data_IF_019973461828
#
_entry.id   IF_019973461828
#
_cell.length_a   1.000
_cell.length_b   1.000
_cell.length_c   1.000
_cell.angle_alpha   90.00
_cell.angle_beta   90.00
_cell.angle_gamma   90.00
#
_symmetry.space_group_name_H-M   'P 1'
#
loop_
_entity.id
_entity.type
_entity.pdbx_description
1 polymer ?
#
# COMPACT_ATOMS: atom_id res chain seq x y z
N UNK A 1 26.17 -18.50 -5.34
CA UNK A 1 24.75 -18.44 -6.30
C UNK A 1 23.83 -18.10 -5.53
N UNK A 2 23.59 -18.00 -4.01
CA UNK A 2 22.63 -17.32 -2.67
C UNK A 2 22.51 -15.70 -3.64
N UNK A 3 23.41 -14.89 -4.01
CA UNK A 3 22.89 -13.48 -3.99
C UNK A 3 22.30 -13.66 -5.37
N UNK A 4 22.41 -14.19 -6.13
CA UNK A 4 22.14 -14.11 -7.34
C UNK A 4 20.82 -14.59 -7.64
N UNK A 5 20.12 -15.73 -6.87
CA UNK A 5 18.72 -15.96 -6.49
C UNK A 5 17.97 -15.31 -5.39
N UNK A 6 18.41 -13.90 -5.05
CA UNK A 6 17.92 -13.31 -3.91
C UNK A 6 17.96 -11.65 -4.59
N UNK A 7 18.70 -11.65 -5.56
CA UNK A 7 18.78 -10.55 -6.66
C UNK A 7 17.60 -10.66 -7.75
N UNK A 8 17.30 -11.61 -8.25
CA UNK A 8 16.32 -12.02 -8.75
C UNK A 8 15.19 -12.16 -8.49
N UNK A 9 14.59 -12.86 -7.44
CA UNK A 9 13.54 -13.16 -6.29
C UNK A 9 13.08 -10.94 -5.64
N UNK A 10 14.11 -10.82 -5.97
CA UNK A 10 13.93 -8.72 -5.69
C UNK A 10 13.53 -8.22 -6.59
N UNK A 11 14.29 -8.31 -7.93
CA UNK A 11 13.71 -7.92 -9.00
C UNK A 11 12.35 -8.39 -9.84
N UNK A 12 11.93 -9.25 -9.50
CA UNK A 12 10.55 -10.17 -9.85
C UNK A 12 9.62 -9.41 -8.61
N UNK A 13 10.34 -9.55 -7.30
CA UNK A 13 8.84 -8.81 -6.29
C UNK A 13 8.46 -7.49 -6.64
N UNK A 14 9.41 -6.37 -6.97
CA UNK A 14 9.53 -5.17 -7.43
C UNK A 14 8.33 -4.62 -8.87
N UNK A 15 8.68 -5.69 -9.59
CA UNK A 15 7.77 -5.77 -10.80
C UNK A 15 6.84 -5.97 -10.51
N UNK A 16 6.28 -7.39 -9.79
CA UNK A 16 5.05 -7.54 -9.10
C UNK A 16 3.76 -6.68 -8.37
N UNK A 17 4.93 -5.69 -7.86
CA UNK A 17 4.14 -4.90 -6.70
C UNK A 17 4.11 -3.83 -7.65
N UNK A 18 4.97 -3.22 -8.51
CA UNK A 18 4.93 -2.18 -9.47
C UNK A 18 3.40 -2.51 -10.57
N UNK A 19 3.23 -3.24 -11.20
CA UNK A 19 1.94 -3.97 -11.28
C UNK A 19 0.99 -3.76 -11.02
N UNK A 20 0.61 -4.55 -9.42
CA UNK A 20 -0.59 -4.54 -8.59
C UNK A 20 -0.54 -3.07 -8.45
N UNK A 21 -0.13 -2.19 -8.00
CA UNK A 21 0.09 -0.62 -7.85
C UNK A 21 -0.71 -0.27 -9.20
N UNK A 22 0.12 -0.38 -10.21
CA UNK A 22 -0.97 0.38 -10.93
C UNK A 22 -2.32 -0.42 -11.64
N UNK A 23 -2.42 -1.31 -11.49
CA UNK A 23 -4.14 -1.98 -11.58
C UNK A 23 -4.80 -1.30 -10.58
N UNK A 24 -4.26 -1.07 -9.26
CA UNK A 24 -5.15 -0.27 -8.81
C UNK A 24 -5.43 1.30 -9.10
N UNK A 25 -4.68 1.69 -9.48
CA UNK A 25 -4.66 2.98 -10.79
C UNK A 25 -3.40 4.17 -9.90
N UNK A 26 -2.69 3.02 -8.83
CA UNK A 26 -1.12 4.50 -8.61
C UNK A 26 0.07 3.87 -9.63
N UNK A 27 -1.04 5.32 -10.29
CA UNK A 27 0.32 5.64 -11.79
C UNK A 27 1.62 6.66 -11.16
N UNK A 28 2.41 6.29 -12.18
CA UNK A 28 3.89 7.61 -11.50
C UNK A 28 4.36 7.05 -10.66
N UNK A 29 4.34 5.93 -9.94
CA UNK A 29 5.16 6.04 -8.70
C UNK A 29 7.12 6.37 -8.74
N UNK A 30 7.59 6.68 -8.00
CA UNK A 30 8.77 7.73 -7.79
C UNK A 30 9.64 6.43 -7.38
N UNK A 31 10.48 6.14 -8.48
CA UNK A 31 11.46 4.72 -7.99
C UNK A 31 12.81 5.69 -7.70
N UNK A 32 13.60 4.40 -6.81
CA UNK A 32 15.17 4.84 -6.49
C UNK A 32 15.78 6.22 -6.04
N UNK A 33 14.22 6.85 -5.25
CA UNK A 33 14.90 7.87 -4.28
C UNK A 33 16.06 7.23 -3.48
N UNK A 34 17.32 7.63 -3.09
CA UNK A 34 18.32 7.57 -1.86
C UNK A 34 18.29 8.31 -1.43
N UNK A 35 17.42 8.44 0.09
CA UNK A 35 17.10 8.91 1.19
C UNK A 35 17.95 8.84 1.94
N UNK A 36 19.21 9.77 2.28
CA UNK A 36 20.48 10.31 3.30
C UNK A 36 19.52 10.37 4.62
N UNK A 37 20.46 9.30 5.73
CA UNK A 37 20.31 8.84 7.02
C UNK A 37 20.35 10.41 7.84
N UNK A 38 19.78 10.55 8.79
CA UNK A 38 20.18 12.13 9.17
C UNK A 38 20.03 11.80 10.81
N UNK A 39 19.68 10.41 11.31
CA UNK A 39 19.23 9.82 12.14
C UNK A 39 20.13 8.97 13.16
N UNK A 40 21.14 9.79 13.91
CA UNK A 40 22.26 8.98 14.60
C UNK A 40 21.55 7.68 15.31
N UNK A 41 20.70 7.37 15.83
CA UNK A 41 20.36 5.93 16.02
C UNK A 41 20.21 4.85 15.18
N UNK A 42 20.19 5.44 13.77
CA UNK A 42 20.26 4.20 12.82
C UNK A 42 21.05 3.75 12.60
N UNK A 43 20.98 2.33 13.16
CA UNK A 43 22.72 1.58 12.72
C UNK A 43 22.06 0.37 11.47
N UNK A 44 23.58 -0.36 11.02
CA UNK A 44 23.25 -0.75 9.92
C UNK A 44 23.12 -2.64 10.67
N UNK A 45 23.47 -3.48 9.74
CA UNK A 45 23.78 -4.97 10.05
C UNK A 45 24.91 -5.16 11.08
N UNK A 46 25.76 -4.19 10.73
CA UNK A 46 27.06 -4.06 11.41
C UNK A 46 27.38 -3.44 12.73
N UNK A 47 26.14 -2.89 13.13
CA UNK A 47 26.25 -1.63 13.91
C UNK A 47 26.89 -0.48 13.83
N UNK A 48 27.11 -0.20 12.70
CA UNK A 48 27.71 1.04 12.17
C UNK A 48 26.31 2.09 12.16
N UNK A 49 26.70 3.64 12.28
CA UNK A 49 25.64 4.62 11.55
C UNK A 49 25.58 3.94 9.98
N UNK A 50 23.96 4.25 9.89
CA UNK A 50 23.50 4.10 8.38
C UNK A 50 23.77 5.16 7.70
N UNK A 51 24.20 5.39 6.30
CA UNK A 51 24.44 6.58 5.45
C UNK A 51 23.43 6.76 4.73
N UNK A 52 22.33 6.17 4.03
CA UNK A 52 21.11 6.33 3.61
C UNK A 52 20.11 5.07 3.80
N UNK A 53 19.36 5.37 3.75
CA UNK A 53 18.41 4.29 3.64
C UNK A 53 18.12 4.13 1.78
N UNK A 54 17.69 2.43 1.60
CA UNK A 54 16.75 2.54 0.21
C UNK A 54 15.45 2.78 0.24
N UNK A 55 14.57 3.04 -0.32
CA UNK A 55 13.59 3.17 -0.85
C UNK A 55 13.14 2.51 -2.57
N UNK A 56 12.30 1.59 -2.03
CA UNK A 56 12.07 1.10 -3.41
C UNK A 56 10.56 1.90 -4.33
N UNK A 57 10.00 2.26 -3.82
CA UNK A 57 8.67 3.20 -4.48
C UNK A 57 8.39 4.30 -3.75
N UNK A 58 8.38 5.59 -3.64
CA UNK A 58 7.33 6.52 -3.18
C UNK A 58 5.98 6.81 -4.35
N UNK A 59 4.84 6.68 -3.79
CA UNK A 59 3.36 7.39 -4.55
C UNK A 59 3.00 8.58 -3.64
N UNK A 60 2.47 9.94 -4.44
CA UNK A 60 2.16 11.15 -3.66
C UNK A 60 0.23 11.33 -4.16
N UNK A 61 -0.21 11.32 -3.57
CA UNK A 61 -1.64 11.82 -4.33
C UNK A 61 -2.32 12.96 -2.96
N UNK A 62 -3.43 13.45 -3.19
CA UNK A 62 -4.25 13.85 -2.49
C UNK A 62 -4.86 13.57 -1.88
N UNK A 63 -5.00 13.18 -0.75
CA UNK A 63 -6.30 12.18 0.32
C UNK A 63 -7.59 12.51 -0.11
N UNK A 64 -9.08 11.93 -0.58
CA UNK A 64 -9.99 12.35 -0.68
C UNK A 64 -10.79 12.13 0.24
N UNK A 65 -10.28 11.73 1.44
CA UNK A 65 -11.37 11.97 2.85
C UNK A 65 -10.40 13.18 3.46
N UNK A 66 -9.42 14.27 3.38
CA UNK A 66 -8.98 14.52 4.24
C UNK A 66 -8.35 15.95 3.07
N UNK A 67 -9.09 16.84 3.03
CA UNK A 67 -9.20 18.49 2.70
C UNK A 67 -8.00 18.98 2.48
N UNK A 68 -6.94 18.76 4.01
CA UNK A 68 -5.77 19.51 3.61
C UNK A 68 -4.70 18.69 3.18
N UNK A 69 -4.98 17.39 3.43
CA UNK A 69 -3.71 16.47 3.26
C UNK A 69 -3.14 16.00 2.39
N UNK A 70 -2.07 15.54 2.03
CA UNK A 70 -1.19 15.09 0.46
C UNK A 70 -1.12 13.23 1.50
N UNK A 71 -0.79 12.46 0.47
CA UNK A 71 0.06 11.19 1.61
C UNK A 71 1.47 11.47 0.35
N UNK A 72 2.22 10.75 1.60
CA UNK A 72 3.60 10.75 0.71
C UNK A 72 3.76 8.92 1.46
N UNK A 73 3.62 8.04 0.46
CA UNK A 73 3.60 6.75 0.66
C UNK A 73 4.74 6.08 0.31
N UNK A 74 5.37 5.64 1.37
CA UNK A 74 6.50 4.97 1.35
C UNK A 74 6.63 2.96 0.78
N UNK A 75 6.68 3.13 -0.17
CA UNK A 75 6.31 1.03 -0.48
C UNK A 75 7.69 0.41 -0.21
N UNK A 76 7.79 -0.67 0.90
CA UNK A 76 8.73 -1.31 0.86
C UNK A 76 8.10 -3.05 0.44
N UNK A 77 8.77 -3.68 -1.24
CA UNK A 77 9.03 -4.64 -2.02
C UNK A 77 9.59 -5.76 -1.06
N UNK A 78 8.70 -6.54 -0.68
CA UNK A 78 9.08 -8.03 0.06
C UNK A 78 8.75 -9.24 -0.74
N UNK A 79 9.75 -10.04 -1.44
CA UNK A 79 9.35 -11.16 -2.11
C UNK A 79 9.93 -12.56 -1.55
N UNK A 80 9.00 -13.65 -0.95
CA UNK A 80 9.86 -14.89 -1.00
C UNK A 80 9.41 -15.98 -2.11
N UNK A 81 10.65 -16.70 -2.03
CA UNK A 81 10.67 -17.99 -2.90
C UNK A 81 9.73 -19.38 -1.98
N UNK A 82 8.82 -19.68 -2.73
CA UNK A 82 7.86 -20.65 -1.99
C UNK A 82 6.77 -20.00 -1.36
N UNK A 83 6.59 -20.93 -0.14
CA UNK A 83 5.76 -20.39 1.12
C UNK A 83 5.90 -19.54 1.58
N UNK A 84 5.33 -18.65 2.86
CA UNK A 84 5.31 -18.08 3.70
C UNK A 84 5.98 -18.63 4.90
N UNK A 85 7.14 -17.88 5.68
CA UNK A 85 7.76 -18.78 6.80
C UNK A 85 6.91 -19.64 8.26
N UNK A 86 7.34 -20.44 9.02
CA UNK A 86 6.69 -20.32 10.27
C UNK A 86 5.91 -18.84 10.60
N UNK A 87 5.06 -18.93 11.58
CA UNK A 87 4.43 -17.58 12.31
C UNK A 87 5.54 -17.22 13.20
N UNK A 88 6.74 -17.87 13.79
CA UNK A 88 7.29 -17.76 14.65
C UNK A 88 8.78 -16.53 13.65
N UNK A 89 9.03 -17.05 12.70
CA UNK A 89 9.98 -16.00 11.91
C UNK A 89 9.28 -15.13 11.18
N UNK A 90 8.40 -15.45 10.29
CA UNK A 90 7.74 -14.38 9.97
C UNK A 90 6.95 -13.20 10.35
N UNK A 91 6.61 -13.24 12.02
CA UNK A 91 6.95 -12.31 12.75
C UNK A 91 8.16 -11.64 13.10
N UNK A 92 9.10 -12.37 13.54
CA UNK A 92 10.48 -11.89 13.16
C UNK A 92 10.97 -10.76 12.19
N UNK A 93 10.42 -11.53 11.33
CA UNK A 93 10.79 -10.83 9.58
C UNK A 93 9.85 -9.69 9.78
N UNK A 94 8.88 -9.27 9.84
CA UNK A 94 7.72 -8.46 9.69
C UNK A 94 8.46 -7.41 10.41
N UNK A 95 8.84 -7.52 11.63
CA UNK A 95 9.36 -6.72 12.89
C UNK A 95 10.27 -5.72 12.85
N UNK A 96 11.05 -6.68 11.37
CA UNK A 96 12.51 -5.93 11.00
C UNK A 96 12.04 -4.78 9.79
N UNK A 97 11.13 -5.59 9.28
CA UNK A 97 10.28 -4.76 7.82
C UNK A 97 10.06 -3.24 7.90
N UNK A 98 9.29 -3.74 9.03
CA UNK A 98 8.40 -2.79 9.87
C UNK A 98 9.18 -1.62 9.90
N UNK A 99 10.47 -2.10 10.82
CA UNK A 99 11.45 -1.15 11.59
C UNK A 99 12.35 -0.52 10.19
N UNK A 100 12.71 -0.74 9.30
CA UNK A 100 13.56 -0.44 8.63
C UNK A 100 12.33 0.55 7.73
N UNK A 101 11.20 0.30 7.30
CA UNK A 101 10.55 0.91 6.56
C UNK A 101 10.47 2.19 7.24
N UNK A 102 9.58 1.98 8.91
CA UNK A 102 9.71 3.41 9.83
C UNK A 102 11.16 4.09 10.03
N UNK A 103 12.38 3.53 9.74
CA UNK A 103 13.68 4.61 9.73
C UNK A 103 13.54 5.30 8.47
N UNK A 104 13.53 4.80 7.59
CA UNK A 104 13.45 5.22 6.56
C UNK A 104 12.25 6.11 6.16
N UNK A 105 11.08 6.24 7.00
CA UNK A 105 10.51 7.47 6.96
C UNK A 105 10.52 8.67 7.51
N UNK A 106 11.30 8.04 8.75
CA UNK A 106 11.62 9.02 9.75
C UNK A 106 13.01 9.86 9.31
N UNK A 107 13.88 9.75 8.62
CA UNK A 107 14.24 10.51 7.33
C UNK A 107 14.18 11.03 6.26
N UNK A 108 13.35 10.51 6.05
CA UNK A 108 12.34 10.99 5.16
C UNK A 108 11.58 12.39 4.37
N UNK A 109 10.82 12.43 5.75
CA UNK A 109 10.12 13.67 6.31
C UNK A 109 11.43 15.27 6.42
N UNK A 110 12.38 14.83 6.71
CA UNK A 110 13.37 15.96 6.49
C UNK A 110 14.30 15.80 5.12
N UNK A 111 14.03 15.07 4.27
CA UNK A 111 14.67 14.33 2.76
C UNK A 111 14.30 16.12 1.86
N UNK A 112 15.46 16.76 1.37
CA UNK A 112 15.34 17.95 0.39
C UNK A 112 14.66 17.65 -1.07
N UNK A 113 14.93 16.57 -1.76
CA UNK A 113 14.47 15.72 -2.85
C UNK A 113 12.98 15.48 -2.50
N UNK A 114 12.59 14.93 -1.76
CA UNK A 114 10.89 15.10 -1.24
C UNK A 114 10.57 16.23 -1.16
N UNK A 115 11.04 17.11 -0.45
CA UNK A 115 10.33 18.29 0.06
C UNK A 115 10.05 18.94 -1.62
N UNK A 116 11.09 19.41 -2.43
CA UNK A 116 11.15 19.39 -4.24
C UNK A 116 10.10 18.82 -4.96
N UNK A 117 10.22 17.35 -4.48
CA UNK A 117 9.29 16.56 -5.03
C UNK A 117 7.42 17.09 -4.80
N UNK A 118 7.35 17.02 -3.74
CA UNK A 118 5.61 17.44 -2.80
C UNK A 118 5.68 18.83 -3.28
N UNK A 119 6.28 19.73 -3.36
CA UNK A 119 6.20 21.01 -4.08
C UNK A 119 5.56 20.97 -5.67
N UNK A 120 6.37 20.28 -6.15
CA UNK A 120 5.89 20.14 -7.73
C UNK A 120 4.96 19.13 -8.13
N UNK A 121 4.82 18.46 -6.90
CA UNK A 121 3.27 18.04 -7.33
C UNK A 121 2.23 18.93 -7.04
N UNK A 122 2.41 20.01 -6.24
CA UNK A 122 1.51 20.84 -5.31
C UNK A 122 0.77 20.19 -4.28
N UNK A 123 1.63 19.34 -3.51
CA UNK A 123 1.23 18.83 -2.12
C UNK A 123 0.36 20.15 -1.38
N UNK A 124 -0.95 20.06 -0.30
CA UNK A 124 -1.73 20.50 0.18
C UNK A 124 -0.53 20.42 1.29
N UNK A 125 -1.11 21.33 2.09
CA UNK A 125 -0.09 22.33 3.77
C UNK A 125 0.01 20.41 4.03
N UNK A 126 -0.73 19.96 4.47
CA UNK A 126 -0.55 18.20 5.43
C UNK A 126 0.04 17.66 4.75
N UNK A 127 1.56 17.56 4.81
CA UNK A 127 2.05 16.75 4.20
C UNK A 127 2.69 15.31 5.24
N UNK A 128 1.61 14.07 4.69
CA UNK A 128 1.44 12.58 5.58
C UNK A 128 2.30 11.73 5.14
N UNK A 129 3.01 11.18 5.85
CA UNK A 129 4.46 9.98 5.61
C UNK A 129 3.44 8.54 5.87
N UNK A 130 2.79 7.85 5.11
CA UNK A 130 2.92 6.41 5.77
C UNK A 130 3.42 5.36 4.57
N UNK A 131 3.57 4.42 5.33
CA UNK A 131 4.35 3.11 5.03
C UNK A 131 3.45 2.13 4.41
N UNK A 132 3.81 1.49 3.17
CA UNK A 132 2.91 0.17 2.38
C UNK A 132 3.72 -0.86 2.49
N UNK A 133 3.99 -1.80 3.24
CA UNK A 133 4.72 -3.03 2.84
C UNK A 133 3.85 -4.18 1.82
N UNK A 134 4.42 -4.58 0.85
CA UNK A 134 3.90 -5.46 -0.17
C UNK A 134 4.77 -6.48 0.18
N UNK A 135 4.10 -7.34 0.77
CA UNK A 135 4.92 -8.95 1.04
C UNK A 135 4.50 -9.87 0.36
N UNK A 136 4.85 -10.21 -0.66
CA UNK A 136 4.57 -11.54 -1.55
C UNK A 136 5.43 -12.86 -1.17
N UNK A 137 5.08 -13.79 -1.97
CA UNK A 137 5.21 -15.70 -2.03
C UNK A 137 5.03 -15.89 -3.57
N UNK A 138 5.26 -16.94 -3.87
CA UNK A 138 4.88 -17.54 -5.25
C UNK A 138 4.84 -18.96 -4.88
N UNK A 139 4.64 -19.52 -3.92
CA UNK A 139 3.89 -20.88 -3.99
C UNK A 139 2.89 -20.68 -4.04
N UNK A 140 2.74 -21.40 -5.41
CA UNK A 140 0.85 -21.74 -6.36
C UNK A 140 -0.06 -22.32 -6.17
N UNK A 141 0.50 -23.19 -4.78
CA UNK A 141 -0.63 -24.19 -4.09
C UNK A 141 -1.37 -23.34 -3.15
N UNK A 142 -0.62 -21.84 -2.72
CA UNK A 142 -1.30 -21.37 -1.32
C UNK A 142 -1.27 -20.00 -1.96
N UNK A 143 -1.35 -19.39 -3.49
CA UNK A 143 -1.35 -17.77 -3.32
C UNK A 143 -1.53 -17.24 -3.28
N UNK A 144 -3.46 -17.23 -2.46
CA UNK A 144 -4.27 -16.54 -2.21
C UNK A 144 -3.85 -16.02 -0.26
N UNK A 145 -2.96 -16.76 0.04
CA UNK A 145 -2.64 -17.04 1.24
C UNK A 145 -2.80 -15.78 2.20
N UNK A 146 -3.54 -15.54 3.27
CA UNK A 146 -3.74 -14.37 4.07
C UNK A 146 -2.07 -14.40 5.44
N UNK A 147 -1.70 -13.47 5.65
CA UNK A 147 -0.41 -13.43 7.05
C UNK A 147 -1.07 -12.47 7.94
N UNK A 148 -2.62 -11.92 7.83
CA UNK A 148 -2.74 -10.88 8.53
C UNK A 148 -2.78 -11.17 9.84
N UNK A 149 -3.86 -12.07 9.96
CA UNK A 149 -3.90 -13.39 11.17
C UNK A 149 -2.86 -13.59 12.01
N UNK A 150 -1.73 -14.42 11.02
CA UNK A 150 -0.47 -14.39 12.03
C UNK A 150 0.76 -13.44 12.79
N UNK A 151 0.18 -11.93 12.08
CA UNK A 151 0.33 -10.61 12.11
C UNK A 151 -0.51 -10.12 13.39
N UNK A 152 -1.37 -10.02 13.57
CA UNK A 152 -2.09 -9.53 14.47
C UNK A 152 -1.70 -8.70 15.65
N UNK A 153 -1.23 -10.16 16.14
CA UNK A 153 -0.46 -10.15 17.78
C UNK A 153 1.06 -9.95 17.75
N UNK A 154 1.69 -9.31 16.58
CA UNK A 154 2.79 -8.72 16.72
C UNK A 154 2.93 -7.15 17.32
N UNK A 155 3.46 -7.14 18.32
CA UNK A 155 3.44 -5.88 19.05
C UNK A 155 5.30 -5.14 18.25
N UNK A 156 4.75 -3.94 17.77
CA UNK A 156 6.03 -3.38 16.97
C UNK A 156 6.09 -2.51 18.02
N UNK A 157 7.96 -2.59 18.38
CA UNK A 157 8.65 -1.79 19.16
C UNK A 157 9.62 -0.71 17.53
N UNK A 158 8.55 -0.01 17.37
CA UNK A 158 8.85 1.31 16.29
C UNK A 158 8.78 2.62 17.03
N UNK A 159 9.61 3.50 17.04
CA UNK A 159 10.16 4.60 17.29
C UNK A 159 9.15 5.26 16.28
N UNK A 160 9.44 4.83 15.55
CA UNK A 160 8.19 5.97 14.34
C UNK A 160 7.01 5.79 14.27
N UNK A 161 6.39 7.27 14.48
CA UNK A 161 4.89 7.53 14.74
C UNK A 161 3.83 7.13 13.18
N UNK A 162 4.24 7.31 12.28
CA UNK A 162 3.90 6.30 10.67
C UNK A 162 3.00 5.18 11.09
N UNK A 163 1.66 5.74 10.09
CA UNK A 163 1.08 4.32 10.01
C UNK A 163 1.65 3.38 9.27
N UNK A 164 1.16 2.53 9.12
CA UNK A 164 1.69 0.93 8.03
C UNK A 164 0.66 0.27 7.82
N UNK A 165 0.69 0.14 6.60
CA UNK A 165 0.01 -1.13 5.74
C UNK A 165 0.53 -2.32 5.25
N UNK A 166 -0.36 -2.87 4.97
CA UNK A 166 0.51 -4.32 4.47
C UNK A 166 -0.81 -4.73 3.58
N UNK A 167 -0.09 -5.35 2.29
CA UNK A 167 -0.24 -6.44 1.59
C UNK A 167 0.47 -7.71 1.38
N UNK A 168 -0.76 -8.81 1.90
CA UNK A 168 -0.31 -9.81 1.73
C UNK A 168 -0.51 -10.60 0.18
N UNK A 169 0.13 -11.45 -0.05
CA UNK A 169 -1.34 -12.43 -1.08
C UNK A 169 -2.32 -12.62 -1.23
N UNK A 170 -3.43 -12.93 0.10
CA UNK A 170 -4.78 -12.28 0.07
C UNK A 170 -5.16 -11.55 -0.14
N UNK A 171 -4.63 -9.83 0.08
CA UNK A 171 -5.06 -8.74 0.02
C UNK A 171 -4.57 -8.91 -1.31
N UNK A 172 -3.69 -8.86 -2.03
CA UNK A 172 -3.18 -8.65 -3.46
C UNK A 172 -4.55 -9.42 -4.51
N UNK A 173 -4.52 -10.51 -3.95
CA UNK A 173 -5.39 -11.42 -5.01
C UNK A 173 -6.89 -10.72 -4.33
N UNK A 174 -7.60 -10.17 -3.64
CA UNK A 174 -8.97 -9.30 -3.43
C UNK A 174 -8.88 -8.11 -4.04
N UNK A 175 -7.82 -7.22 -4.46
CA UNK A 175 -7.20 -5.80 -4.82
C UNK A 175 -7.46 -6.26 -6.50
N UNK A 176 -7.09 -7.38 -6.82
CA UNK A 176 -6.95 -7.14 -8.06
C UNK A 176 -8.21 -8.18 -8.48
N UNK A 177 -8.80 -9.36 -8.04
CA UNK A 177 -10.71 -9.40 -8.22
C UNK A 177 -11.63 -8.24 -8.13
N UNK A 178 -11.47 -7.09 -7.75
CA UNK A 178 -12.34 -6.25 -7.92
C UNK A 178 -12.01 -4.88 -8.62
N UNK A 179 -10.71 -5.00 -9.22
CA UNK A 179 -10.38 -4.63 -10.59
C UNK A 179 -10.26 -4.87 -11.64
N UNK A 180 -10.16 -6.69 -11.82
CA UNK A 180 -10.38 -7.23 -12.94
C UNK A 180 -12.28 -6.99 -12.92
N UNK A 181 -13.08 -7.26 -11.91
CA UNK A 181 -14.65 -7.53 -12.31
C UNK A 181 -15.18 -6.01 -12.73
N UNK A 182 -14.10 -4.70 -12.25
CA UNK A 182 -14.28 -3.64 -12.48
C UNK A 182 -14.86 -3.14 -13.96
N UNK A 183 -13.12 -3.55 -14.33
CA UNK A 183 -12.92 -3.66 -15.46
C UNK A 183 -13.68 -4.09 -17.08
N UNK A 184 -14.00 -5.49 -16.65
CA UNK A 184 -15.41 -6.36 -16.98
C UNK A 184 -16.44 -5.66 -17.32
N UNK A 185 -16.94 -5.27 -15.91
CA UNK A 185 -18.30 -4.37 -16.04
C UNK A 185 -18.12 -3.16 -16.36
N UNK A 186 -17.19 -2.44 -16.63
CA UNK A 186 -16.53 -0.86 -17.45
C UNK A 186 -16.81 -1.34 -18.78
N UNK A 187 -17.09 -2.24 -19.67
CA UNK A 187 -16.67 -2.49 -20.76
C UNK A 187 -17.74 -1.39 -21.87
N UNK A 188 -18.08 -0.71 -22.68
CA UNK A 188 -18.81 0.58 -23.17
C UNK A 188 -18.90 1.64 -22.15
N UNK A 189 -18.17 1.78 -20.95
CA UNK A 189 -18.11 2.77 -20.01
C UNK A 189 -17.19 3.20 -19.37
N UNK A 190 -17.48 3.62 -17.99
CA UNK A 190 -15.87 3.37 -17.29
C UNK A 190 -16.33 3.54 -15.67
N UNK A 191 -15.36 2.92 -14.53
CA UNK A 191 -15.82 2.88 -13.50
C UNK A 191 -14.77 3.68 -12.61
N UNK A 192 -15.16 4.08 -10.95
CA UNK A 192 -14.18 5.06 -10.71
C UNK A 192 -14.41 4.32 -9.08
N UNK A 193 -13.69 4.19 -8.37
CA UNK A 193 -13.45 3.60 -6.74
C UNK A 193 -14.32 5.11 -5.94
N UNK A 194 -15.41 4.93 -5.62
CA UNK A 194 -15.77 5.62 -4.37
C UNK A 194 -15.37 6.07 -2.87
N UNK A 195 -15.57 7.18 -2.66
CA UNK A 195 -14.96 7.77 -1.54
C UNK A 195 -15.78 8.08 -0.28
N UNK A 196 -16.19 7.61 0.70
CA UNK A 196 -17.04 7.61 1.47
C UNK A 196 -16.86 8.58 2.27
N UNK A 197 -17.69 9.66 3.05
CA UNK A 197 -17.59 10.64 3.49
C UNK A 197 -17.11 10.21 4.68
N UNK A 198 -15.98 10.16 5.53
CA UNK A 198 -15.28 10.22 6.79
C UNK A 198 -16.06 12.30 7.64
N UNK A 199 -15.89 11.64 9.09
CA UNK A 199 -16.50 13.14 9.57
C UNK A 199 -15.39 14.31 9.73
N UNK A 200 -14.27 13.98 9.01
CA UNK A 200 -13.14 14.80 8.95
C UNK A 200 -13.17 15.97 7.36
N UNK A 201 -14.09 15.29 6.20
CA UNK A 201 -14.42 16.16 5.36
C UNK A 201 -15.13 17.29 5.66
N UNK A 202 -14.44 18.67 5.44
CA UNK A 202 -15.69 19.83 5.63
C UNK A 202 -16.03 20.49 4.44
N UNK A 203 -15.26 19.86 3.42
CA UNK A 203 -15.71 20.76 1.94
C UNK A 203 -16.93 19.79 1.13
N UNK A 204 -18.02 20.58 0.51
CA UNK A 204 -19.05 20.05 0.00
C UNK A 204 -18.80 19.14 -1.43
N UNK A 205 -17.67 20.09 -1.91
CA UNK A 205 -17.32 20.22 -3.50
C UNK A 205 -16.58 19.19 -3.81
N UNK A 206 -15.78 18.27 -2.92
CA UNK A 206 -14.71 16.65 -3.31
C UNK A 206 -15.48 16.21 -4.02
N UNK A 207 -14.82 15.49 -5.35
CA UNK A 207 -15.10 14.43 -6.18
C UNK A 207 -15.12 13.25 -5.13
N UNK A 208 -16.22 12.59 -4.83
CA UNK A 208 -16.10 11.64 -4.30
C UNK A 208 -16.33 10.29 -4.93
N UNK A 209 -15.50 10.32 -6.25
CA UNK A 209 -15.11 9.28 -6.96
C UNK A 209 -13.61 9.39 -7.25
N UNK A 210 -12.94 8.92 -8.13
CA UNK A 210 -11.34 8.84 -8.77
C UNK A 210 -11.04 7.27 -9.48
N UNK A 211 -10.08 7.29 -10.03
CA UNK A 211 -9.34 6.31 -10.51
C UNK A 211 -8.05 5.73 -9.75
N UNK A 212 -7.90 6.24 -8.78
CA UNK A 212 -7.08 5.65 -8.02
C UNK A 212 -7.22 5.06 -6.41
N UNK A 213 -7.34 3.94 -5.95
CA UNK A 213 -7.26 3.52 -4.91
C UNK A 213 -6.59 4.26 -3.57
N UNK A 214 -7.03 4.93 -2.96
CA UNK A 214 -6.09 5.46 -1.75
C UNK A 214 -6.05 4.47 -1.06
N UNK A 215 -4.95 4.61 0.01
CA UNK A 215 -4.39 3.99 1.09
C UNK A 215 -5.30 3.02 2.35
N UNK A 216 -6.57 3.91 2.37
CA UNK A 216 -7.40 3.96 3.89
C UNK A 216 -8.08 2.62 2.90
N UNK A 217 -8.38 2.81 1.70
CA UNK A 217 -9.37 1.68 1.05
C UNK A 217 -8.42 0.48 0.42
N UNK A 218 -7.20 0.69 0.58
CA UNK A 218 -6.38 -0.69 0.11
C UNK A 218 -6.32 -1.86 1.29
N UNK A 219 -6.26 -1.33 2.75
CA UNK A 219 -6.68 -2.34 3.60
C UNK A 219 -8.34 -2.37 3.74
N UNK A 220 -8.83 -1.38 3.32
CA UNK A 220 -10.59 -2.02 4.00
C UNK A 220 -10.66 -3.43 3.06
N UNK A 221 -11.85 -3.81 4.07
CA UNK A 221 -12.33 -5.06 3.59
C UNK A 221 -13.59 -4.82 2.80
N UNK A 222 -14.43 -3.93 2.57
CA UNK A 222 -15.42 -3.23 1.78
C UNK A 222 -14.59 -2.30 1.07
N UNK A 223 -14.66 -1.99 -0.40
CA UNK A 223 -14.26 -1.45 -1.48
C UNK A 223 -15.52 -1.04 -2.24
N UNK A 224 -16.24 0.16 -2.51
CA UNK A 224 -16.83 0.77 -3.11
C UNK A 224 -16.61 1.01 -4.58
N UNK A 225 -17.17 0.86 -5.38
CA UNK A 225 -17.31 1.74 -6.99
C UNK A 225 -17.80 1.81 -7.41
N UNK A 226 -18.23 3.15 -8.47
CA UNK A 226 -19.52 3.09 -9.18
C UNK A 226 -18.70 2.92 -10.45
N UNK A 227 -19.98 2.26 -11.43
CA UNK A 227 -19.61 1.90 -12.54
C UNK A 227 -20.91 2.46 -13.48
N UNK A 228 -20.44 3.29 -14.78
CA UNK A 228 -21.36 4.73 -15.35
C UNK A 228 -21.35 4.03 -16.84
N UNK A 229 -22.18 3.83 -17.76
CA UNK A 229 -22.33 3.37 -18.56
C UNK A 229 -23.69 4.28 -18.89
N UNK A 230 -23.45 4.78 -20.21
CA UNK A 230 -24.52 5.69 -20.96
C UNK A 230 -24.97 6.78 -19.73
N UNK A 231 -26.30 6.79 -19.49
CA UNK A 231 -27.09 7.36 -18.24
C UNK A 231 -27.49 6.55 -16.84
N UNK A 232 -26.94 5.37 -17.43
CA UNK A 232 -26.69 4.30 -15.85
C UNK A 232 -25.55 4.28 -15.30
N UNK A 233 -25.68 4.53 -14.19
CA UNK A 233 -24.47 4.80 -12.75
C UNK A 233 -24.91 3.72 -12.02
N UNK A 234 -23.96 2.89 -11.63
CA UNK A 234 -24.33 1.51 -10.68
C UNK A 234 -23.23 1.86 -9.23
N UNK A 235 -23.90 1.76 -8.09
CA UNK A 235 -23.04 1.50 -7.28
C UNK A 235 -22.82 -0.10 -6.91
N UNK A 236 -20.98 -0.15 -6.61
CA UNK A 236 -21.01 -1.85 -6.55
C UNK A 236 -19.99 -1.99 -5.17
N UNK A 237 -20.51 -2.80 -4.27
CA UNK A 237 -19.82 -2.82 -3.12
C UNK A 237 -18.90 -4.38 -3.22
N UNK A 238 -17.89 -4.28 -3.16
CA UNK A 238 -16.82 -5.37 -3.01
C UNK A 238 -16.58 -5.63 -1.46
N UNK A 239 -16.96 -7.18 -1.20
CA UNK A 239 -16.23 -7.49 0.23
C UNK A 239 -15.75 -8.02 0.32
N UNK A 240 -14.42 -8.45 0.94
CA UNK A 240 -12.97 -9.45 1.24
C UNK A 240 -14.00 -10.71 2.33
N UNK A 241 -15.04 -11.00 2.18
CA UNK A 241 -15.11 -12.16 3.15
C UNK A 241 -16.06 -13.13 1.74
N UNK A 242 -15.96 -14.38 2.50
CA UNK A 242 -16.91 -15.52 1.41
C UNK A 242 -18.51 -15.03 1.82
N UNK A 243 -19.54 -14.95 0.60
CA UNK A 243 -20.84 -14.96 0.48
C UNK A 243 -21.16 -15.85 1.32
N UNK A 244 -22.19 -15.82 2.59
CA UNK A 244 -23.24 -16.78 3.16
C UNK A 244 -23.98 -15.37 3.97
N UNK A 245 -25.21 -15.90 4.22
CA UNK A 245 -26.42 -15.49 4.62
C UNK A 245 -26.13 -14.33 5.72
N UNK A 246 -24.99 -14.60 6.70
CA UNK A 246 -24.69 -13.80 7.26
C UNK A 246 -24.23 -12.08 7.05
N UNK A 247 -22.95 -13.01 6.01
CA UNK A 247 -22.06 -11.41 5.13
C UNK A 247 -22.96 -10.58 4.04
N UNK A 248 -24.15 -11.67 3.53
CA UNK A 248 -25.04 -10.44 3.20
C UNK A 248 -25.86 -9.36 3.90
N UNK A 249 -26.24 -10.33 4.86
CA UNK A 249 -27.35 -9.10 6.01
C UNK A 249 -26.47 -7.97 6.57
N UNK A 250 -25.31 -8.54 6.62
CA UNK A 250 -23.89 -7.06 7.05
C UNK A 250 -23.66 -5.78 6.38
N UNK A 251 -24.18 -6.23 5.45
CA UNK A 251 -23.30 -5.40 4.52
C UNK A 251 -25.09 -4.31 3.88
N UNK A 252 -25.66 -4.81 4.35
CA UNK A 252 -27.22 -4.43 3.75
C UNK A 252 -27.88 -3.02 4.60
#
# INVERSE_FOLDING_TARGET
>A
MAGEKSKKSGEIGEALATALLDRIGWKHLIHNISISCNTPSHLNDEGKLRQSHGEDQIYLYNNPFHDDRTEFVHVSNKNILGSYPTVGTLRTQFKSHIKELGQTIDCAKYNQTLRDIGTNFKAKKNRHHAGLLIWLHNDHEEIDKSILGDLAHCRLDSDCDAPFYVIDNGRASFLLKVVDDLRMRAVGGDYEFFYPRIGTSITVNEMRTGKELPLELIAADIIPAVVTKGESKELIVYANENFDSSSYKNLI
#
